data_IF_984662420648
#
_entry.id   IF_984662420648
#
_cell.length_a   1.000
_cell.length_b   1.000
_cell.length_c   1.000
_cell.angle_alpha   90.00
_cell.angle_beta   90.00
_cell.angle_gamma   90.00
#
_symmetry.space_group_name_H-M   'P 1'
#
loop_
_entity.id
_entity.type
_entity.pdbx_description
1 polymer ?
#
# COMPACT_ATOMS: atom_id res chain seq x y z
N UNK A 1 -12.76 6.99 10.09
CA UNK A 1 -11.85 6.04 10.38
C UNK A 1 -12.39 4.96 10.98
N UNK A 2 -13.36 3.58 10.52
CA UNK A 2 -13.46 3.01 11.71
C UNK A 2 -12.30 1.32 11.92
N UNK A 3 -12.46 1.20 12.65
CA UNK A 3 -11.72 -0.54 13.42
C UNK A 3 -11.20 -1.41 12.02
N UNK A 4 -12.50 -1.71 11.36
CA UNK A 4 -12.55 -1.96 10.53
C UNK A 4 -12.16 -2.01 9.22
N UNK A 5 -12.18 -0.38 8.58
CA UNK A 5 -11.65 0.20 7.45
C UNK A 5 -9.63 -0.19 7.58
N UNK A 6 -9.45 0.42 9.10
CA UNK A 6 -7.89 0.62 9.07
C UNK A 6 -7.43 -1.39 9.28
N UNK A 7 -8.60 -2.08 9.43
CA UNK A 7 -7.69 -3.72 9.34
C UNK A 7 -7.83 -3.74 7.93
N UNK A 8 -8.69 -3.62 7.02
CA UNK A 8 -8.72 -4.04 5.60
C UNK A 8 -7.36 -3.33 5.33
N UNK A 9 -7.10 -1.55 4.95
CA UNK A 9 -6.20 -1.61 4.79
C UNK A 9 -4.83 -1.88 4.87
N UNK A 10 -4.71 -2.70 5.96
CA UNK A 10 -3.02 -3.57 6.75
C UNK A 10 -3.27 -4.64 6.85
N UNK A 11 -4.99 -5.45 6.19
CA UNK A 11 -4.87 -7.22 6.27
C UNK A 11 -3.66 -7.89 5.29
N UNK A 12 -2.34 -8.40 5.62
CA UNK A 12 -1.98 -9.23 5.07
C UNK A 12 -0.29 -8.68 5.10
N UNK A 13 -0.27 -7.92 5.95
CA UNK A 13 1.12 -7.09 6.52
C UNK A 13 1.60 -8.01 7.74
N UNK A 14 2.52 -8.45 8.07
CA UNK A 14 2.95 -9.55 9.07
C UNK A 14 3.22 -8.01 10.70
N UNK A 15 1.82 -7.45 10.89
CA UNK A 15 2.36 -6.91 12.10
C UNK A 15 1.73 -7.60 13.40
N UNK A 16 3.42 -7.29 13.96
CA UNK A 16 2.93 -7.83 15.57
C UNK A 16 2.26 -6.71 16.00
N UNK A 17 1.45 -5.61 14.96
CA UNK A 17 1.01 -4.44 16.05
C UNK A 17 0.04 -4.93 16.90
N UNK A 18 0.06 -4.41 17.94
CA UNK A 18 -0.57 -4.34 19.28
C UNK A 18 -1.45 -3.18 18.98
N UNK A 19 -2.53 -3.72 18.51
CA UNK A 19 -3.76 -2.39 18.72
C UNK A 19 -4.12 -1.93 20.28
N UNK A 20 -3.12 -1.03 20.62
CA UNK A 20 -3.33 -0.14 21.53
C UNK A 20 -3.85 1.15 21.71
N UNK A 21 -5.45 0.97 22.18
CA UNK A 21 -6.24 2.05 22.43
C UNK A 21 -6.02 2.81 23.74
N UNK A 22 -4.65 3.66 23.73
CA UNK A 22 -5.37 4.25 24.74
C UNK A 22 -5.47 5.88 24.55
N UNK A 23 -6.04 6.52 24.62
CA UNK A 23 -6.34 8.16 25.27
C UNK A 23 -7.19 8.15 23.45
N UNK A 24 -7.92 7.59 22.55
CA UNK A 24 -8.70 7.76 21.76
C UNK A 24 -7.30 8.14 20.17
N UNK A 25 -5.87 7.53 20.31
CA UNK A 25 -5.52 7.56 19.03
C UNK A 25 -5.05 6.51 18.64
N UNK A 26 -5.02 6.31 17.55
CA UNK A 26 -4.51 4.94 16.61
C UNK A 26 -3.25 5.04 16.82
N UNK A 27 -2.55 4.08 17.46
CA UNK A 27 -0.71 3.73 17.46
C UNK A 27 -0.87 2.51 16.20
N UNK A 28 0.21 2.44 15.38
CA UNK A 28 1.08 1.70 15.06
C UNK A 28 2.25 1.18 15.05
N UNK A 29 2.34 0.31 16.03
CA UNK A 29 3.54 -0.37 16.93
C UNK A 29 4.27 -1.88 15.40
N UNK A 30 5.49 -1.13 15.13
CA UNK A 30 6.15 -2.35 14.28
C UNK A 30 7.34 -3.14 15.46
N UNK A 31 7.17 -4.64 14.58
CA UNK A 31 8.21 -5.20 15.49
C UNK A 31 9.79 -4.52 14.21
N UNK A 32 11.04 -5.06 14.96
CA UNK A 32 11.83 -4.15 14.62
C UNK A 32 12.54 -4.35 13.00
N UNK A 33 11.43 -5.98 12.50
CA UNK A 33 12.31 -6.57 11.25
C UNK A 33 10.77 -5.68 10.33
N UNK A 34 10.09 -5.14 10.64
CA UNK A 34 8.99 -4.75 10.16
C UNK A 34 8.77 -3.44 10.27
N UNK A 35 10.07 -2.92 11.10
CA UNK A 35 10.37 -0.99 10.85
C UNK A 35 11.38 -0.49 9.82
N UNK A 36 11.94 -1.96 9.67
CA UNK A 36 12.99 -1.42 8.13
C UNK A 36 11.84 -1.77 6.99
N UNK A 37 11.26 -2.86 6.96
CA UNK A 37 10.63 -3.15 5.88
C UNK A 37 9.46 -1.73 5.73
N UNK A 38 8.80 -1.10 6.74
CA UNK A 38 7.75 -0.08 6.82
C UNK A 38 8.62 0.87 6.37
N UNK A 39 9.53 1.10 6.67
CA UNK A 39 10.76 2.17 6.09
C UNK A 39 10.74 2.36 4.79
N UNK A 40 10.66 1.27 3.88
CA UNK A 40 10.44 1.38 2.28
C UNK A 40 9.34 2.11 2.06
N UNK A 41 9.56 2.68 0.66
CA UNK A 41 8.64 3.60 -0.04
C UNK A 41 7.47 1.96 -0.31
N UNK A 42 6.18 2.50 -0.34
CA UNK A 42 4.97 1.18 -0.94
C UNK A 42 5.21 0.87 -2.21
N UNK A 43 5.07 -0.69 -2.43
CA UNK A 43 5.23 -0.98 -3.06
C UNK A 43 4.32 -2.04 -4.17
N UNK A 44 4.26 -2.61 -5.30
CA UNK A 44 3.18 -3.31 -5.80
C UNK A 44 4.27 -4.64 -6.51
N UNK A 45 4.28 -5.73 -5.70
CA UNK A 45 5.04 -7.13 -6.89
C UNK A 45 4.16 -7.64 -7.41
N UNK A 46 4.52 -8.07 -8.50
CA UNK A 46 4.15 -8.28 -10.37
C UNK A 46 4.56 -9.82 -10.49
N UNK A 47 3.67 -10.46 -10.88
CA UNK A 47 4.12 -11.72 -11.44
C UNK A 47 4.65 -11.58 -12.26
N UNK A 48 4.29 -10.57 -13.73
CA UNK A 48 4.50 -10.61 -15.19
C UNK A 48 4.57 -9.07 -15.81
N UNK A 49 4.83 -9.11 -16.96
CA UNK A 49 5.03 -8.12 -17.63
C UNK A 49 3.77 -7.39 -18.07
N UNK A 50 2.96 -8.28 -18.35
CA UNK A 50 1.26 -7.50 -18.86
C UNK A 50 0.77 -6.70 -17.39
N UNK A 51 0.78 -7.76 -16.16
CA UNK A 51 0.45 -7.20 -15.02
C UNK A 51 1.23 -5.36 -14.60
N UNK A 52 2.04 -5.37 -15.22
CA UNK A 52 2.81 -3.48 -15.03
C UNK A 52 2.42 -2.91 -15.81
N UNK A 53 2.16 -3.49 -17.32
CA UNK A 53 1.25 -1.98 -17.96
C UNK A 53 0.14 -2.05 -17.46
N UNK A 54 -0.73 -3.24 -17.02
CA UNK A 54 -1.97 -2.70 -16.74
C UNK A 54 -1.80 -1.48 -15.29
N UNK A 55 -1.68 -1.93 -14.43
CA UNK A 55 -1.08 -1.10 -13.25
C UNK A 55 -0.60 0.10 -13.74
N UNK A 56 0.16 0.08 -14.54
CA UNK A 56 1.09 1.37 -14.87
C UNK A 56 0.27 3.15 -15.76
N UNK A 57 -0.69 1.64 -16.57
CA UNK A 57 -1.67 2.63 -17.27
C UNK A 57 -2.76 3.47 -16.31
N UNK A 58 -3.37 2.23 -15.39
CA UNK A 58 -4.10 2.80 -13.96
C UNK A 58 -3.52 3.68 -13.38
N UNK A 59 -2.59 3.64 -13.02
CA UNK A 59 -1.85 4.84 -12.61
C UNK A 59 -1.70 6.39 -13.02
N UNK A 60 -1.25 6.21 -14.35
CA UNK A 60 -1.36 7.25 -15.36
C UNK A 60 -2.38 7.28 -15.60
N UNK A 61 -3.84 7.04 -15.82
CA UNK A 61 -5.16 7.42 -15.62
C UNK A 61 -5.24 8.00 -14.38
N UNK A 62 -4.83 8.09 -12.88
CA UNK A 62 -5.25 8.50 -12.29
C UNK A 62 -4.55 9.78 -11.49
N UNK A 63 -3.47 9.94 -12.69
CA UNK A 63 -2.44 10.93 -11.85
C UNK A 63 -1.76 10.40 -11.07
N UNK A 64 -1.43 9.33 -10.60
CA UNK A 64 -0.68 8.87 -10.14
C UNK A 64 1.13 8.74 -10.38
N UNK A 65 2.34 9.00 -9.97
CA UNK A 65 3.09 9.50 -10.41
C UNK A 65 3.66 7.39 -9.88
N UNK A 66 4.66 6.79 -10.87
CA UNK A 66 5.53 5.75 -10.22
C UNK A 66 6.83 5.66 -10.81
N UNK A 67 7.23 4.48 -9.94
CA UNK A 67 8.74 3.87 -10.24
C UNK A 67 8.56 2.40 -10.48
N UNK A 68 9.45 1.89 -11.50
CA UNK A 68 9.30 0.76 -11.76
C UNK A 68 10.73 0.23 -11.66
N UNK A 69 11.09 -0.81 -10.98
CA UNK A 69 12.13 -1.90 -10.65
C UNK A 69 12.15 -2.75 -11.56
N UNK A 70 11.84 -3.43 -12.43
CA UNK A 70 11.73 -4.67 -13.45
C UNK A 70 12.64 -5.90 -12.95
N UNK A 71 13.76 -5.38 -12.42
CA UNK A 71 14.49 -6.54 -11.68
C UNK A 71 14.19 -7.33 -10.27
N UNK A 72 13.41 -6.43 -9.60
CA UNK A 72 12.76 -6.97 -8.43
C UNK A 72 10.87 -7.77 -8.92
N UNK A 73 10.87 -7.02 -9.90
CA UNK A 73 9.29 -6.70 -10.69
C UNK A 73 8.59 -5.88 -9.51
N UNK A 74 9.08 -4.97 -9.07
CA UNK A 74 8.08 -3.74 -8.64
C UNK A 74 7.86 -2.31 -9.13
N UNK A 75 6.94 -1.87 -8.83
CA UNK A 75 6.13 -0.78 -8.44
C UNK A 75 6.32 0.42 -7.63
N UNK A 76 6.62 1.12 -7.81
CA UNK A 76 6.46 2.13 -6.61
C UNK A 76 5.55 3.47 -7.02
N UNK A 77 4.39 3.28 -6.64
CA UNK A 77 3.79 4.04 -6.57
C UNK A 77 4.25 5.90 -5.58
N UNK A 78 3.75 6.69 -5.94
CA UNK A 78 3.70 7.90 -5.32
C UNK A 78 2.41 8.79 -4.60
N UNK A 79 2.46 8.54 -3.54
CA UNK A 79 1.17 8.96 -3.39
C UNK A 79 1.26 10.28 -2.72
N UNK A 80 0.05 11.43 -3.26
CA UNK A 80 0.45 12.67 -2.92
C UNK A 80 -0.79 12.86 -1.92
N UNK A 81 -1.73 12.13 -2.04
CA UNK A 81 -2.91 12.16 -1.12
C UNK A 81 -2.87 11.02 -0.35
N UNK A 82 -3.84 10.87 -0.01
CA UNK A 82 -5.74 9.88 0.77
C UNK A 82 -6.15 9.42 -0.52
N UNK A 83 -6.82 10.40 -1.11
CA UNK A 83 -7.26 10.14 -2.40
C UNK A 83 -6.64 8.93 -3.31
N UNK A 84 -5.59 9.57 -3.49
CA UNK A 84 -4.52 8.60 -4.70
C UNK A 84 -4.62 7.12 -4.04
N UNK A 85 -3.84 7.13 -2.70
CA UNK A 85 -3.98 6.29 -2.26
C UNK A 85 -5.13 4.90 -2.26
N UNK A 86 -6.31 5.66 -2.26
CA UNK A 86 -7.50 4.59 -2.05
C UNK A 86 -7.71 4.62 -3.45
N UNK A 87 -7.91 5.29 -4.24
CA UNK A 87 -8.33 4.97 -5.65
C UNK A 87 -7.41 4.01 -6.38
N UNK A 88 -6.30 4.05 -5.62
CA UNK A 88 -5.39 2.43 -6.61
C UNK A 88 -5.90 1.23 -5.58
N UNK A 89 -5.52 1.48 -4.18
CA UNK A 89 -5.83 0.36 -3.59
C UNK A 89 -7.63 0.03 -3.74
N UNK A 90 -8.47 0.53 -4.11
CA UNK A 90 -9.82 0.10 -4.56
C UNK A 90 -9.84 -0.63 -5.77
N UNK A 91 -8.89 0.04 -6.96
CA UNK A 91 -8.75 -0.67 -8.08
C UNK A 91 -7.90 -1.96 -7.87
N UNK A 92 -7.60 -1.91 -7.24
CA UNK A 92 -6.52 -3.36 -7.06
C UNK A 92 -7.46 -4.33 -6.37
N UNK A 93 -7.68 -3.87 -5.38
CA UNK A 93 -8.27 -4.96 -4.55
C UNK A 93 -9.94 -5.42 -5.36
N UNK A 94 -10.43 -5.14 -5.89
CA UNK A 94 -12.04 -4.92 -7.26
C UNK A 94 -11.18 -5.53 -8.36
N UNK A 95 -10.12 -5.87 -8.27
CA UNK A 95 -9.59 -6.43 -9.61
C UNK A 95 -9.44 -8.03 -9.25
N UNK A 96 -10.37 -9.09 -9.50
CA UNK A 96 -9.99 -10.52 -9.20
C UNK A 96 -8.98 -11.07 -10.49
N UNK A 97 -8.93 -10.42 -11.46
CA UNK A 97 -8.13 -10.80 -12.50
C UNK A 97 -6.34 -10.23 -12.11
N UNK A 98 -6.53 -9.86 -11.14
CA UNK A 98 -4.93 -9.42 -10.76
C UNK A 98 -4.50 -9.67 -9.56
N UNK A 99 -5.73 -9.29 -8.49
CA UNK A 99 -5.18 -8.81 -6.53
C UNK A 99 -6.04 -10.26 -6.38
N UNK A 100 -5.31 -11.29 -5.57
CA UNK A 100 -3.80 -10.98 -5.07
C UNK A 100 -3.18 -11.82 -5.79
N UNK A 101 -3.62 -12.44 -6.39
CA UNK A 101 -2.44 -13.61 -7.39
C UNK A 101 -1.39 -13.52 -8.41
N UNK A 102 -2.01 -12.18 -8.66
CA UNK A 102 -0.83 -11.49 -10.11
C UNK A 102 -0.25 -10.01 -9.12
N UNK A 103 -0.35 -9.17 -8.10
CA UNK A 103 -0.23 -8.24 -7.62
C UNK A 103 -0.35 -8.43 -6.36
N UNK A 104 0.54 -8.05 -6.11
CA UNK A 104 0.47 -7.77 -4.09
C UNK A 104 0.97 -6.43 -3.39
N UNK A 105 0.45 -5.80 -2.81
CA UNK A 105 0.33 -4.14 -1.71
C UNK A 105 0.57 -4.13 -0.94
N UNK A 106 2.26 -4.04 -0.60
CA UNK A 106 2.98 -3.62 0.05
C UNK A 106 3.27 -2.20 0.65
N UNK A 107 2.28 -2.02 1.41
CA UNK A 107 2.53 -0.14 2.27
C UNK A 107 3.58 -0.11 2.70
N UNK A 108 3.70 1.20 2.63
CA UNK A 108 4.97 2.00 3.56
C UNK A 108 4.44 3.41 4.16
N UNK A 109 6.05 3.33 4.32
CA UNK A 109 6.29 4.95 5.76
C UNK A 109 5.49 5.98 4.95
N UNK A 110 5.67 6.31 3.56
CA UNK A 110 5.08 7.46 3.32
C UNK A 110 3.25 7.60 3.71
N UNK A 111 2.55 6.42 3.87
CA UNK A 111 1.07 5.90 4.24
C UNK A 111 1.31 6.65 5.48
N UNK A 112 1.78 6.54 6.37
CA UNK A 112 2.04 7.04 7.75
C UNK A 112 1.70 8.53 7.64
N UNK A 113 2.77 9.00 7.01
CA UNK A 113 2.90 11.00 6.49
C UNK A 113 1.87 11.33 6.25
N UNK A 114 1.29 10.57 5.37
CA UNK A 114 -0.42 10.65 4.95
C UNK A 114 -1.27 11.34 5.88
N UNK A 115 -1.14 10.00 7.11
CA UNK A 115 -1.99 9.76 8.37
C UNK A 115 -1.76 11.11 9.17
N UNK A 116 -0.67 11.94 9.11
CA UNK A 116 -0.19 12.60 10.12
C UNK A 116 -0.28 13.66 9.74
N UNK A 117 -0.56 13.94 8.28
CA UNK A 117 -0.56 15.16 7.85
C UNK A 117 -1.90 15.93 8.14
N UNK A 118 -2.98 15.15 8.78
CA UNK A 118 -4.19 16.37 8.74
C UNK A 118 -4.50 16.75 10.09
#
# INVERSE_FOLDING_TARGET
>A
MSEQEIHTIFTGIPIESIFHTNDNKWRVSFSANNFEAARQPSYIEVVNEEVYEIISEKCSLMNIPLTVDESKRHIYPQFSSFHDLDLLTYYLFTNEDIYPEKASFHPGDEIRKLFMNK
#
